data_IF_876955960428
#
_entry.id   IF_876955960428
#
_cell.length_a   1.000
_cell.length_b   1.000
_cell.length_c   1.000
_cell.angle_alpha   90.00
_cell.angle_beta   90.00
_cell.angle_gamma   90.00
#
_symmetry.space_group_name_H-M   'P 1'
#
loop_
_entity.id
_entity.type
_entity.pdbx_description
1 polymer ?
#
# COMPACT_ATOMS: atom_id res chain seq x y z
N UNK A 1 -1.32 -25.48 -46.00
CA UNK A 1 -0.90 -26.23 -44.62
C UNK A 1 0.36 -26.56 -44.22
N UNK A 2 0.62 -25.90 -43.36
CA UNK A 2 2.39 -25.88 -43.01
C UNK A 2 2.79 -26.86 -42.23
N UNK A 3 4.40 -27.27 -42.27
CA UNK A 3 4.87 -28.25 -41.22
C UNK A 3 4.88 -27.41 -39.52
N UNK A 4 4.52 -28.29 -38.45
CA UNK A 4 5.11 -28.00 -37.37
C UNK A 4 6.30 -27.45 -37.26
N UNK A 5 7.01 -26.60 -36.87
CA UNK A 5 8.54 -26.55 -36.47
C UNK A 5 9.01 -27.14 -35.92
N UNK A 6 8.34 -27.40 -34.53
CA UNK A 6 8.31 -28.02 -33.62
C UNK A 6 8.54 -29.80 -33.75
N UNK A 7 7.69 -30.48 -34.39
CA UNK A 7 7.23 -31.84 -34.29
C UNK A 7 7.30 -32.42 -35.73
N UNK A 8 6.91 -31.65 -36.91
CA UNK A 8 6.92 -31.91 -38.42
C UNK A 8 5.36 -32.01 -38.52
N UNK A 9 4.65 -32.25 -37.50
CA UNK A 9 2.97 -32.23 -37.77
C UNK A 9 2.44 -31.59 -38.41
N UNK A 10 1.26 -31.77 -38.68
CA UNK A 10 0.57 -30.78 -39.74
C UNK A 10 0.05 -29.71 -38.55
N UNK A 11 -0.21 -28.59 -39.43
CA UNK A 11 -0.14 -27.23 -38.62
C UNK A 11 -1.22 -26.79 -38.96
N UNK A 12 -1.92 -25.36 -38.42
CA UNK A 12 -2.70 -24.43 -38.95
C UNK A 12 -2.44 -23.97 -40.59
N UNK A 13 -3.38 -23.43 -41.27
CA UNK A 13 -2.86 -22.63 -42.84
C UNK A 13 -1.93 -21.28 -42.18
N UNK A 14 -1.82 -20.54 -41.03
CA UNK A 14 -1.05 -19.12 -40.79
C UNK A 14 -0.43 -19.75 -39.34
N UNK A 15 -0.11 -21.12 -38.88
CA UNK A 15 0.58 -21.31 -37.36
C UNK A 15 1.67 -21.66 -37.71
N UNK A 16 2.54 -21.58 -37.20
CA UNK A 16 4.17 -22.58 -36.94
C UNK A 16 4.45 -23.23 -35.82
N UNK A 17 3.57 -23.98 -34.83
CA UNK A 17 3.43 -24.57 -34.63
C UNK A 17 1.96 -25.59 -34.25
N UNK A 18 1.55 -27.05 -34.53
CA UNK A 18 0.72 -27.63 -33.96
C UNK A 18 -0.12 -27.12 -33.01
N UNK A 19 -1.03 -27.20 -32.37
CA UNK A 19 -1.85 -27.11 -31.32
C UNK A 19 -1.21 -27.99 -30.14
N UNK A 20 -1.00 -28.91 -30.28
CA UNK A 20 -0.25 -30.11 -29.07
C UNK A 20 1.24 -29.22 -28.72
N UNK A 21 1.53 -29.15 -29.63
CA UNK A 21 3.67 -28.20 -29.46
C UNK A 21 3.43 -26.70 -28.76
N UNK A 22 2.09 -26.17 -29.20
CA UNK A 22 2.02 -25.11 -28.50
C UNK A 22 1.28 -25.30 -26.99
N UNK A 23 0.56 -25.92 -26.75
CA UNK A 23 -0.21 -26.31 -25.36
C UNK A 23 1.01 -26.69 -24.66
N UNK A 24 1.95 -27.58 -24.91
CA UNK A 24 3.25 -27.81 -24.29
C UNK A 24 4.15 -26.99 -23.70
N UNK A 25 4.31 -25.83 -24.90
CA UNK A 25 4.82 -24.56 -24.91
C UNK A 25 4.43 -23.63 -24.09
N UNK A 26 3.15 -23.39 -23.90
CA UNK A 26 2.12 -22.68 -22.61
C UNK A 26 2.39 -23.26 -21.61
N UNK A 27 2.29 -24.51 -21.05
CA UNK A 27 2.34 -25.16 -19.85
C UNK A 27 3.59 -25.07 -19.49
N UNK A 28 4.72 -25.29 -20.37
CA UNK A 28 6.01 -25.22 -19.78
C UNK A 28 6.74 -24.01 -18.93
N UNK A 29 5.99 -23.04 -19.90
CA UNK A 29 6.31 -21.47 -19.55
C UNK A 29 5.45 -20.98 -18.17
N UNK A 30 4.25 -21.45 -18.27
CA UNK A 30 3.51 -21.29 -16.54
C UNK A 30 4.22 -22.01 -15.77
N UNK A 31 4.38 -23.05 -15.69
CA UNK A 31 5.36 -23.81 -15.09
C UNK A 31 6.81 -23.12 -14.41
N UNK A 32 7.19 -22.57 -15.44
CA UNK A 32 8.35 -21.38 -15.32
C UNK A 32 7.92 -20.48 -14.59
N UNK A 33 7.02 -19.64 -14.99
CA UNK A 33 6.64 -18.67 -14.38
C UNK A 33 5.72 -18.48 -13.00
N UNK A 34 6.06 -19.74 -12.17
CA UNK A 34 5.40 -19.92 -10.91
C UNK A 34 6.49 -20.96 -10.21
N UNK A 35 7.71 -21.04 -10.53
CA UNK A 35 8.61 -21.88 -10.09
C UNK A 35 9.49 -20.43 -9.78
N UNK A 36 9.25 -19.24 -10.86
CA UNK A 36 10.28 -17.93 -10.56
C UNK A 36 9.18 -17.39 -9.30
N UNK A 37 8.15 -17.57 -9.48
CA UNK A 37 7.12 -16.43 -8.63
C UNK A 37 7.67 -17.38 -7.06
N UNK A 38 7.76 -18.32 -6.94
CA UNK A 38 7.00 -18.86 -5.70
C UNK A 38 9.31 -18.89 -5.37
N UNK A 39 10.18 -18.79 -6.10
CA UNK A 39 11.10 -18.74 -5.51
C UNK A 39 11.61 -16.99 -5.59
N UNK A 40 10.98 -15.84 -5.84
CA UNK A 40 10.90 -15.06 -5.51
C UNK A 40 10.20 -14.76 -4.09
N UNK A 41 9.31 -15.09 -3.59
CA UNK A 41 8.75 -15.42 -2.88
C UNK A 41 9.39 -15.98 -1.52
N UNK A 42 9.89 -16.95 -1.58
CA UNK A 42 10.25 -17.40 -0.60
C UNK A 42 12.03 -17.12 -0.69
N UNK A 43 12.49 -15.86 -1.07
CA UNK A 43 13.48 -14.87 -1.29
C UNK A 43 12.96 -13.83 0.24
N UNK A 44 11.81 -12.95 -0.68
CA UNK A 44 11.46 -12.71 -0.21
C UNK A 44 11.28 -12.40 1.37
N UNK A 45 10.72 -14.03 1.75
CA UNK A 45 10.38 -14.43 3.10
C UNK A 45 11.71 -14.54 4.01
N UNK A 46 12.65 -14.88 3.18
CA UNK A 46 13.97 -15.02 3.73
C UNK A 46 14.28 -14.10 4.40
N UNK A 47 14.06 -12.70 3.37
CA UNK A 47 15.48 -11.21 3.83
C UNK A 47 14.36 -10.64 4.96
N UNK A 48 12.36 -10.91 5.01
CA UNK A 48 11.70 -10.32 5.99
C UNK A 48 12.79 -11.05 7.38
N UNK A 49 12.87 -12.43 7.27
CA UNK A 49 13.37 -13.42 8.62
C UNK A 49 14.67 -12.94 9.22
N UNK A 50 15.45 -12.67 8.43
CA UNK A 50 16.71 -11.91 8.34
C UNK A 50 16.75 -10.48 9.16
N UNK A 51 15.91 -9.49 8.50
CA UNK A 51 15.49 -8.47 8.94
C UNK A 51 14.81 -8.30 10.11
N UNK A 52 13.96 -8.81 10.67
CA UNK A 52 13.10 -9.46 11.99
C UNK A 52 14.42 -10.01 13.17
N UNK A 53 15.23 -10.93 12.87
CA UNK A 53 16.39 -11.23 13.88
C UNK A 53 16.94 -9.66 13.94
N UNK A 54 17.65 -9.15 12.85
CA UNK A 54 18.08 -8.09 13.13
C UNK A 54 17.28 -6.70 14.01
N UNK A 55 16.38 -6.75 13.83
CA UNK A 55 15.88 -5.59 14.50
C UNK A 55 15.71 -5.95 15.86
N UNK A 56 15.52 -7.19 16.41
CA UNK A 56 15.38 -8.21 17.59
C UNK A 56 16.89 -7.69 18.09
N UNK A 57 17.46 -7.92 17.69
CA UNK A 57 19.01 -8.23 17.99
C UNK A 57 19.58 -6.65 18.18
N UNK A 58 19.27 -5.78 17.47
CA UNK A 58 19.79 -4.55 17.80
C UNK A 58 18.98 -3.97 18.54
N UNK A 59 17.40 -4.15 19.39
CA UNK A 59 16.77 -3.32 20.50
C UNK A 59 17.64 -4.05 21.64
N UNK A 60 18.18 -5.35 21.91
CA UNK A 60 18.21 -6.06 22.63
C UNK A 60 20.04 -5.40 23.26
N UNK A 61 20.68 -5.59 22.13
CA UNK A 61 21.87 -4.44 22.41
C UNK A 61 21.46 -2.88 22.22
N UNK A 62 20.83 -2.27 22.59
CA UNK A 62 20.70 -1.21 23.47
C UNK A 62 20.24 0.17 22.43
N UNK A 63 20.29 -0.44 20.81
CA UNK A 63 19.91 0.56 20.01
C UNK A 63 18.49 1.05 20.06
N UNK A 64 18.00 2.08 19.59
CA UNK A 64 16.66 2.48 19.51
C UNK A 64 16.02 2.57 18.14
N UNK A 65 15.15 1.38 18.24
CA UNK A 65 14.60 0.93 16.77
C UNK A 65 13.01 1.80 16.99
N UNK A 66 12.10 1.98 15.52
CA UNK A 66 10.72 2.18 15.27
C UNK A 66 10.23 1.67 14.68
N UNK A 67 8.65 1.54 14.55
CA UNK A 67 7.75 0.89 13.97
C UNK A 67 7.38 2.61 13.62
N UNK A 68 6.86 2.42 11.88
CA UNK A 68 6.18 3.87 11.58
C UNK A 68 4.98 2.87 11.17
N UNK A 69 3.79 3.94 11.41
CA UNK A 69 2.45 3.17 10.48
C UNK A 69 1.62 4.29 10.10
N UNK A 70 0.72 4.62 9.36
CA UNK A 70 0.21 5.92 8.98
C UNK A 70 -1.52 5.26 8.73
N UNK A 71 -1.92 5.75 9.98
CA UNK A 71 -3.55 6.12 9.96
C UNK A 71 -4.35 7.02 9.17
N UNK A 72 -5.02 6.71 8.37
CA UNK A 72 -6.53 7.53 8.05
C UNK A 72 -7.27 8.17 8.72
N UNK A 73 -7.38 9.46 8.75
CA UNK A 73 -8.90 10.41 9.83
C UNK A 73 -10.02 10.54 8.70
N UNK A 74 -10.90 10.21 8.33
CA UNK A 74 -11.99 10.82 7.22
C UNK A 74 -12.82 11.40 8.14
N UNK A 75 -12.80 12.48 7.28
CA UNK A 75 -13.68 14.12 7.96
C UNK A 75 -14.66 14.19 7.03
N UNK A 76 -15.71 13.64 7.56
CA UNK A 76 -17.50 13.96 6.92
C UNK A 76 -17.44 15.41 6.54
N UNK A 77 -16.88 15.82 5.67
CA UNK A 77 -17.71 17.32 5.22
C UNK A 77 -18.74 17.39 4.32
N UNK A 78 -20.11 17.77 4.90
CA UNK A 78 -20.94 18.00 3.92
C UNK A 78 -21.35 19.59 3.43
N UNK A 79 -21.32 20.15 2.51
CA UNK A 79 -21.54 21.38 1.64
C UNK A 79 -22.74 21.08 1.69
N UNK A 80 -23.79 21.81 2.40
CA UNK A 80 -25.11 22.24 1.90
C UNK A 80 -24.75 23.70 1.92
N UNK A 81 -26.01 23.87 1.35
CA UNK A 81 -26.61 25.68 0.96
C UNK A 81 -25.21 26.59 1.10
N UNK A 82 -24.54 26.34 0.81
CA UNK A 82 -22.93 27.25 0.33
C UNK A 82 -22.62 27.28 2.25
N UNK A 83 -22.92 26.93 2.82
CA UNK A 83 -21.66 26.75 4.49
C UNK A 83 -21.42 25.46 4.70
N UNK A 84 -19.96 25.36 5.36
CA UNK A 84 -19.29 24.51 5.49
C UNK A 84 -19.72 24.22 6.89
N UNK A 85 -19.73 22.83 7.07
CA UNK A 85 -20.40 22.26 8.65
C UNK A 85 -19.17 20.97 8.10
N UNK A 86 -18.36 20.84 9.60
CA UNK A 86 -17.20 19.82 9.76
C UNK A 86 -18.44 18.90 10.42
N UNK A 87 -18.01 17.55 9.47
CA UNK A 87 -18.90 16.50 10.22
C UNK A 87 -18.10 15.82 11.13
N UNK A 88 -18.34 14.79 12.27
CA UNK A 88 -17.69 14.03 13.11
C UNK A 88 -16.93 13.56 12.20
N UNK A 89 -15.50 13.05 12.71
CA UNK A 89 -14.43 12.41 12.90
C UNK A 89 -14.47 11.14 13.01
N UNK A 90 -13.70 10.16 12.59
CA UNK A 90 -13.72 9.22 13.37
C UNK A 90 -12.33 8.63 13.51
N UNK A 91 -11.66 9.19 14.55
CA UNK A 91 -10.49 8.60 15.29
C UNK A 91 -10.54 7.32 16.02
N UNK A 92 -11.03 6.53 15.80
CA UNK A 92 -11.14 5.61 16.59
C UNK A 92 -10.28 4.68 16.58
N UNK A 93 -9.75 4.47 15.63
CA UNK A 93 -8.20 3.62 15.21
C UNK A 93 -7.20 4.36 15.75
N UNK A 94 -6.90 5.78 15.94
CA UNK A 94 -5.75 6.54 16.33
C UNK A 94 -6.00 6.40 18.13
N UNK A 95 -6.91 6.34 18.34
CA UNK A 95 -7.36 6.01 19.84
C UNK A 95 -6.22 5.17 20.36
N UNK A 96 -7.26 3.86 19.62
CA UNK A 96 -6.88 2.64 19.75
C UNK A 96 -5.22 2.02 19.95
N UNK A 97 -4.57 2.93 18.78
CA UNK A 97 -3.10 2.36 18.81
C UNK A 97 -2.70 3.05 19.68
N UNK A 98 -3.00 4.79 20.55
CA UNK A 98 -2.27 5.39 21.33
C UNK A 98 -2.45 4.20 22.60
N UNK A 99 -3.54 3.33 23.15
CA UNK A 99 -3.38 2.51 24.09
C UNK A 99 -2.60 1.30 23.73
N UNK A 100 -2.05 0.89 22.85
CA UNK A 100 -1.09 0.32 22.09
C UNK A 100 0.57 0.74 22.54
N UNK A 101 0.30 1.73 22.32
CA UNK A 101 1.57 2.75 22.45
C UNK A 101 2.51 3.86 21.67
N UNK A 102 1.61 3.02 20.55
CA UNK A 102 2.16 4.40 19.30
C UNK A 102 1.56 5.51 19.86
N UNK A 103 2.25 6.39 19.31
CA UNK A 103 2.99 8.10 19.42
C UNK A 103 2.39 9.09 17.85
N UNK A 104 1.49 9.51 18.12
CA UNK A 104 1.59 10.65 16.93
C UNK A 104 2.94 11.62 16.77
N UNK A 105 3.02 11.53 15.60
CA UNK A 105 4.24 12.39 14.75
C UNK A 105 4.38 13.15 14.02
N UNK A 106 3.41 12.98 13.53
CA UNK A 106 2.81 14.01 12.45
C UNK A 106 1.78 13.79 11.78
N UNK A 107 0.97 14.78 11.09
CA UNK A 107 -0.50 14.90 10.69
C UNK A 107 -0.11 15.80 9.10
N UNK A 108 -0.93 14.67 8.27
CA UNK A 108 -0.79 15.24 7.32
C UNK A 108 -2.27 15.70 6.53
N UNK A 109 -2.36 16.71 6.31
CA UNK A 109 -4.02 16.98 5.79
C UNK A 109 -4.20 16.58 4.52
N UNK A 110 -4.99 16.05 4.07
CA UNK A 110 -5.76 15.46 2.99
C UNK A 110 -6.78 16.64 2.38
N UNK A 111 -6.12 17.41 1.28
CA UNK A 111 -7.39 18.22 1.02
C UNK A 111 -7.16 18.31 -0.36
N UNK A 112 -8.74 18.52 -0.32
CA UNK A 112 -9.19 18.64 -2.06
C UNK A 112 -9.84 20.45 -2.51
N UNK A 113 -8.95 20.56 -3.41
CA UNK A 113 -8.84 21.52 -4.18
C UNK A 113 -10.40 21.19 -5.11
N UNK A 114 -11.35 22.14 -5.08
CA UNK A 114 -12.48 22.12 -5.61
C UNK A 114 -12.30 23.90 -6.30
N UNK A 115 -12.21 24.10 -7.38
CA UNK A 115 -12.40 25.73 -8.26
C UNK A 115 -13.31 25.89 -8.38
N UNK A 116 -14.40 26.48 -7.15
CA UNK A 116 -15.42 27.43 -7.10
C UNK A 116 -15.61 28.25 -8.32
N UNK A 117 -16.09 28.19 -9.64
CA UNK A 117 -16.54 29.31 -10.63
C UNK A 117 -17.40 29.22 -10.39
N UNK A 118 -17.60 30.82 -9.66
CA UNK A 118 -19.19 31.14 -10.17
C UNK A 118 -19.43 32.01 -11.04
N UNK A 119 -19.84 31.02 -12.00
CA UNK A 119 -20.78 31.70 -13.41
C UNK A 119 -21.79 32.41 -13.52
N UNK A 120 -22.17 32.86 -12.30
CA UNK A 120 -24.03 33.92 -12.74
C UNK A 120 -23.16 35.83 -12.60
N UNK A 121 -23.61 35.69 -13.85
CA UNK A 121 -24.56 37.00 -14.12
C UNK A 121 -23.82 38.14 -13.98
N UNK A 122 -23.21 38.79 -15.02
CA UNK A 122 -22.83 40.36 -15.67
C UNK A 122 -21.45 41.03 -14.89
N UNK A 123 -21.26 40.26 -13.34
CA UNK A 123 -20.41 41.51 -13.19
C UNK A 123 -18.98 40.03 -12.76
N UNK A 124 -18.01 39.62 -13.12
CA UNK A 124 -17.15 39.02 -12.89
C UNK A 124 -16.30 39.68 -11.74
N UNK A 125 -16.44 39.76 -10.67
CA UNK A 125 -15.51 39.94 -9.66
C UNK A 125 -14.96 38.49 -9.45
N UNK A 126 -13.49 38.18 -9.68
CA UNK A 126 -12.86 36.98 -9.84
C UNK A 126 -12.55 37.24 -8.08
N UNK A 127 -13.42 36.63 -7.38
CA UNK A 127 -13.18 35.47 -5.92
C UNK A 127 -12.57 34.68 -6.14
N UNK A 128 -10.99 34.05 -6.81
CA UNK A 128 -10.70 33.09 -7.03
C UNK A 128 -10.00 32.59 -5.54
N UNK A 129 -10.97 32.35 -4.89
CA UNK A 129 -10.68 31.32 -3.04
C UNK A 129 -10.51 30.14 -3.94
N UNK A 130 -9.18 29.44 -3.14
CA UNK A 130 -8.88 28.19 -3.44
C UNK A 130 -9.22 27.57 -2.31
N UNK A 131 -10.60 27.61 -2.32
CA UNK A 131 -11.19 26.64 -0.74
C UNK A 131 -10.63 25.34 -0.92
N UNK A 132 -9.75 24.95 0.09
CA UNK A 132 -9.44 23.66 0.12
C UNK A 132 -10.20 23.11 0.94
N UNK A 133 -10.96 22.25 0.59
CA UNK A 133 -11.85 21.14 1.76
C UNK A 133 -10.79 19.98 2.39
N UNK A 134 -11.09 19.98 3.79
CA UNK A 134 -10.29 19.21 4.44
C UNK A 134 -11.25 17.70 4.12
N UNK A 135 -10.94 16.38 3.16
CA UNK A 135 -11.29 15.26 3.50
C UNK A 135 -11.15 14.45 4.58
N UNK A 136 -9.88 14.66 5.30
CA UNK A 136 -9.26 13.59 6.35
C UNK A 136 -8.04 14.12 6.47
N UNK A 137 -7.20 13.42 7.28
CA UNK A 137 -5.70 13.39 7.43
C UNK A 137 -5.25 12.51 7.84
N UNK A 138 -3.93 12.06 7.12
CA UNK A 138 -2.95 11.27 7.46
C UNK A 138 -2.00 11.18 9.08
N UNK A 139 -2.32 9.99 9.98
CA UNK A 139 -1.62 10.13 10.85
C UNK A 139 -0.70 9.47 10.47
N UNK A 140 0.43 10.08 11.14
CA UNK A 140 1.78 9.24 10.95
C UNK A 140 2.05 9.03 12.82
N UNK A 141 2.16 7.78 12.71
CA UNK A 141 2.57 7.03 14.19
C UNK A 141 3.71 6.65 13.94
N UNK A 142 4.49 6.52 15.43
CA UNK A 142 5.36 5.93 15.95
C UNK A 142 5.17 5.03 17.25
N UNK A 143 5.95 3.64 17.09
CA UNK A 143 6.07 2.89 18.50
C UNK A 143 7.52 2.68 18.45
N UNK A 144 8.45 3.04 19.60
CA UNK A 144 9.32 2.99 20.15
C UNK A 144 9.67 1.09 20.64
N UNK A 145 10.33 0.60 20.41
CA UNK A 145 11.04 -1.03 20.63
C UNK A 145 11.54 -0.86 21.44
N UNK A 146 11.75 -1.59 22.64
CA UNK A 146 12.38 -2.03 23.52
C UNK A 146 12.74 -3.25 23.77
N UNK A 147 13.78 -3.70 24.65
CA UNK A 147 14.05 -4.98 25.48
C UNK A 147 12.55 -5.68 25.76
N UNK A 148 11.70 -4.66 26.34
CA UNK A 148 10.82 -5.35 27.27
C UNK A 148 9.57 -5.96 26.16
N UNK A 149 9.69 -4.94 25.41
CA UNK A 149 8.34 -5.04 24.30
C UNK A 149 8.41 -6.03 22.78
N UNK A 150 9.69 -5.79 22.34
CA UNK A 150 10.21 -6.34 21.48
C UNK A 150 10.04 -7.77 21.22
N UNK A 151 9.61 -8.95 22.18
CA UNK A 151 9.47 -9.70 21.94
C UNK A 151 7.69 -10.45 21.65
N UNK A 152 7.21 -9.15 22.74
CA UNK A 152 5.73 -9.41 22.68
C UNK A 152 5.07 -8.85 21.25
N UNK A 153 5.82 -7.78 20.51
CA UNK A 153 5.39 -7.28 19.18
C UNK A 153 5.95 -7.86 17.85
N UNK A 154 6.50 -9.20 18.21
CA UNK A 154 7.27 -9.88 16.80
C UNK A 154 5.85 -9.98 15.84
N UNK A 155 5.02 -10.08 16.07
CA UNK A 155 4.21 -10.33 15.17
C UNK A 155 3.42 -8.63 13.86
N UNK A 156 3.98 -7.73 14.71
CA UNK A 156 4.09 -5.82 14.21
C UNK A 156 5.09 -6.00 13.51
N UNK A 157 6.06 -6.52 13.67
CA UNK A 157 7.27 -5.96 13.80
C UNK A 157 7.71 -6.94 12.09
N UNK A 158 7.00 -8.24 12.13
CA UNK A 158 7.07 -8.79 11.28
C UNK A 158 5.60 -8.53 9.81
N UNK A 159 4.62 -7.75 10.17
CA UNK A 159 3.50 -7.22 9.44
C UNK A 159 4.21 -5.91 9.10
N UNK A 160 5.02 -5.18 9.75
CA UNK A 160 5.91 -4.20 9.24
C UNK A 160 7.06 -4.64 8.01
N UNK A 161 7.28 -5.02 8.05
CA UNK A 161 8.73 -5.75 7.09
C UNK A 161 8.03 -6.49 6.25
N UNK A 162 6.59 -6.80 6.28
CA UNK A 162 5.45 -7.25 4.64
C UNK A 162 5.25 -5.80 3.98
N UNK A 163 4.84 -5.20 4.74
CA UNK A 163 4.47 -3.85 4.21
C UNK A 163 5.93 -2.99 3.20
N UNK A 164 7.02 -3.14 3.55
CA UNK A 164 8.05 -1.87 3.75
C UNK A 164 8.87 -2.78 2.66
N UNK A 165 9.21 -3.98 2.79
CA UNK A 165 10.29 -5.04 1.69
C UNK A 165 9.35 -5.44 0.89
N UNK A 166 9.31 -4.76 -0.28
CA UNK A 166 9.04 -4.92 -1.46
C UNK A 166 10.17 -5.48 -2.58
#
# INVERSE_FOLDING_TARGET
>A
MGACTTCGGKAGFLATECGSCQSKRIAAESQQASAQREAREAERQAHIAEEHNRIIRDVKAGFKCYLHKTEYINVDSEITGGSFEFGEYDDSNVRLSGLEGWKVVGLVPRTFGTLLQNTSGMNSVWAGGIGGIVSGAYVLMELELTASNVGTLSSEIEEYLQETVR
#
